data_IF_277027781848
#
_entry.id   IF_277027781848
#
_cell.length_a   1.000
_cell.length_b   1.000
_cell.length_c   1.000
_cell.angle_alpha   90.00
_cell.angle_beta   90.00
_cell.angle_gamma   90.00
#
_symmetry.space_group_name_H-M   'P 1'
#
loop_
_entity.id
_entity.type
_entity.pdbx_description
1 polymer ?
#
# COMPACT_ATOMS: atom_id res chain seq x y z
N UNK A 1 43.51 -6.87 -4.37
CA UNK A 1 42.94 -5.76 -4.42
C UNK A 1 41.39 -5.66 -4.66
N UNK A 2 40.96 -5.73 -3.60
CA UNK A 2 39.04 -5.68 -3.29
C UNK A 2 38.64 -4.28 -3.89
N UNK A 3 38.18 -4.73 -5.03
CA UNK A 3 37.60 -3.52 -5.79
C UNK A 3 36.17 -2.48 -4.81
N UNK A 4 36.57 -1.66 -4.35
CA UNK A 4 35.47 -1.15 -3.32
C UNK A 4 34.02 -0.90 -4.09
N UNK A 5 33.08 -2.10 -4.39
CA UNK A 5 32.13 -2.36 -4.60
C UNK A 5 30.65 -0.50 -4.48
N UNK A 6 30.19 -0.29 -5.20
CA UNK A 6 29.44 0.75 -5.30
C UNK A 6 28.54 0.97 -4.00
N UNK A 7 29.04 1.98 -3.00
CA UNK A 7 28.09 1.84 -1.92
C UNK A 7 26.54 2.05 -2.52
N UNK A 8 25.75 2.60 -3.57
CA UNK A 8 24.85 2.50 -3.99
C UNK A 8 23.84 1.24 -4.48
N UNK A 9 24.75 0.42 -4.26
CA UNK A 9 23.82 -1.34 -4.85
C UNK A 9 23.59 -2.26 -3.49
N UNK A 10 23.08 -1.46 -2.60
CA UNK A 10 22.78 -2.13 -1.37
C UNK A 10 21.57 -2.78 -1.38
N UNK A 11 20.73 -2.66 -2.81
CA UNK A 11 19.54 -3.26 -2.63
C UNK A 11 20.09 -5.17 -3.05
N UNK A 12 21.19 -5.11 -3.68
CA UNK A 12 21.81 -6.58 -4.04
C UNK A 12 22.20 -6.44 -3.40
N UNK A 13 22.28 -6.51 -1.48
CA UNK A 13 22.95 -7.19 -0.45
C UNK A 13 21.62 -8.51 0.21
N UNK A 14 22.46 -9.70 0.28
CA UNK A 14 21.79 -10.57 1.18
C UNK A 14 21.27 -10.10 2.47
N UNK A 15 21.83 -9.20 3.10
CA UNK A 15 21.38 -8.16 4.49
C UNK A 15 21.48 -6.72 4.36
N UNK A 16 20.44 -5.98 3.44
CA UNK A 16 20.74 -4.16 3.49
C UNK A 16 21.23 -3.97 4.80
N UNK A 17 21.07 -4.49 6.10
CA UNK A 17 21.00 -3.80 7.40
C UNK A 17 22.39 -4.04 8.12
N UNK A 18 23.42 -5.10 7.33
CA UNK A 18 24.39 -5.30 8.24
C UNK A 18 25.68 -3.36 7.68
N UNK A 19 25.14 -3.28 7.25
CA UNK A 19 25.81 -1.38 6.99
C UNK A 19 25.34 -0.46 8.01
N UNK A 20 24.35 -0.72 8.21
CA UNK A 20 23.31 0.15 9.14
C UNK A 20 24.34 0.06 10.98
N UNK A 21 24.89 -1.14 11.10
CA UNK A 21 25.58 -1.16 12.41
C UNK A 21 26.81 -0.49 12.09
N UNK A 22 27.30 -0.73 10.96
CA UNK A 22 28.77 -0.60 10.63
C UNK A 22 28.72 1.52 10.12
N UNK A 23 27.89 2.07 10.21
CA UNK A 23 27.91 3.32 9.36
C UNK A 23 27.90 4.53 10.47
N UNK A 24 27.60 3.73 11.59
CA UNK A 24 26.57 4.34 13.01
C UNK A 24 28.47 5.25 13.63
N UNK A 25 28.97 5.96 12.93
CA UNK A 25 30.51 6.42 13.73
C UNK A 25 29.78 7.95 13.69
N UNK A 26 28.84 8.37 14.78
CA UNK A 26 28.42 9.42 15.21
C UNK A 26 28.40 9.26 16.57
N UNK A 27 29.43 9.78 17.19
CA UNK A 27 29.71 9.71 18.69
C UNK A 27 28.30 9.44 19.75
N UNK A 28 29.34 8.18 20.18
CA UNK A 28 28.62 8.16 21.88
C UNK A 28 30.24 8.03 22.24
N UNK A 29 30.45 8.59 23.36
CA UNK A 29 31.77 8.61 23.97
C UNK A 29 31.66 7.31 24.57
N UNK A 30 32.76 5.88 24.11
CA UNK A 30 33.35 4.80 24.90
C UNK A 30 33.18 4.80 26.08
N UNK A 31 32.65 4.47 27.20
CA UNK A 31 32.99 4.00 28.46
C UNK A 31 34.11 2.24 28.42
N UNK A 32 34.95 2.66 28.75
CA UNK A 32 36.19 2.05 29.01
C UNK A 32 35.81 0.29 29.26
N UNK A 33 34.62 -0.04 29.36
CA UNK A 33 33.93 -1.08 30.20
C UNK A 33 33.70 -2.08 29.22
N UNK A 34 33.71 -2.07 27.73
CA UNK A 34 33.86 -3.34 27.11
C UNK A 34 32.69 -3.51 26.55
N UNK A 35 31.45 -3.09 27.12
CA UNK A 35 29.93 -3.63 26.91
C UNK A 35 28.83 -2.70 25.92
N UNK A 36 29.14 -3.14 24.52
CA UNK A 36 27.94 -2.71 23.78
C UNK A 36 26.92 -2.37 24.39
N UNK A 37 26.01 -1.42 24.39
CA UNK A 37 24.72 -1.39 24.53
C UNK A 37 23.47 -1.71 23.18
N UNK A 38 23.26 -2.84 23.62
CA UNK A 38 22.37 -3.38 22.48
C UNK A 38 21.41 -2.21 22.61
N UNK A 39 20.91 -1.96 21.16
CA UNK A 39 19.91 -0.85 20.46
C UNK A 39 18.83 -1.18 21.11
N UNK A 40 18.09 -0.60 22.22
CA UNK A 40 16.82 0.03 22.30
C UNK A 40 16.02 -0.11 21.51
N UNK A 41 15.29 -1.08 20.76
CA UNK A 41 15.13 -1.27 20.17
C UNK A 41 13.28 -0.38 20.25
N UNK A 42 12.65 1.34 19.84
CA UNK A 42 11.34 1.64 20.15
C UNK A 42 10.74 0.93 19.06
N UNK A 43 9.83 -0.24 19.32
CA UNK A 43 9.08 -0.80 18.67
C UNK A 43 7.64 0.81 18.83
N UNK A 44 7.55 1.56 17.57
CA UNK A 44 6.69 2.58 17.60
C UNK A 44 5.51 1.30 17.01
N UNK A 45 4.62 1.03 18.20
CA UNK A 45 3.55 0.73 17.17
C UNK A 45 2.46 1.42 16.41
N UNK A 46 2.41 1.23 15.08
CA UNK A 46 1.95 1.98 14.74
C UNK A 46 0.23 2.17 14.66
N UNK A 47 -0.46 1.23 15.48
CA UNK A 47 -1.74 1.00 15.83
C UNK A 47 -2.80 2.14 16.69
N UNK A 48 -1.95 2.59 18.08
CA UNK A 48 -2.69 3.35 18.91
C UNK A 48 -3.73 4.44 18.22
N UNK A 49 -4.04 4.92 17.35
CA UNK A 49 -5.04 5.68 16.42
C UNK A 49 -6.19 4.77 15.63
N UNK A 50 -5.88 3.61 15.42
CA UNK A 50 -6.36 3.13 14.46
C UNK A 50 -7.69 1.77 15.03
N UNK A 51 -6.89 1.95 16.78
CA UNK A 51 -7.65 1.24 18.24
C UNK A 51 -9.40 1.05 17.46
N UNK A 52 -9.84 2.67 17.50
CA UNK A 52 -11.07 3.03 16.82
C UNK A 52 -12.02 2.13 16.06
N UNK A 53 -11.51 2.72 15.03
CA UNK A 53 -11.84 1.95 13.69
C UNK A 53 -11.73 0.07 13.43
N UNK A 54 -10.60 -0.25 13.82
CA UNK A 54 -10.86 -1.96 14.05
C UNK A 54 -11.63 -2.01 15.19
N UNK A 55 -12.13 -1.82 16.48
CA UNK A 55 -13.14 -1.92 16.93
C UNK A 55 -14.45 -1.68 16.80
N UNK A 56 -14.54 -0.88 15.41
CA UNK A 56 -15.86 -1.05 14.50
C UNK A 56 -16.12 -2.26 13.96
N UNK A 57 -14.83 -2.99 13.62
CA UNK A 57 -14.96 -4.10 12.74
C UNK A 57 -14.61 -5.08 13.35
N UNK A 58 -14.74 -5.38 15.11
CA UNK A 58 -14.23 -6.34 15.84
C UNK A 58 -12.96 -6.47 16.41
N UNK A 59 -11.59 -5.92 16.53
CA UNK A 59 -10.57 -6.48 16.68
C UNK A 59 -10.00 -5.84 17.72
N UNK A 60 -9.19 -6.42 18.51
CA UNK A 60 -8.22 -6.07 19.68
C UNK A 60 -6.52 -6.77 18.73
N UNK A 61 -6.09 -5.97 17.97
CA UNK A 61 -4.51 -6.88 17.28
C UNK A 61 -3.83 -7.00 18.46
N UNK A 62 -3.18 -8.57 18.62
CA UNK A 62 -2.47 -9.20 19.54
C UNK A 62 -0.98 -8.26 19.38
N UNK A 63 -0.22 -7.68 19.89
CA UNK A 63 1.13 -6.89 19.70
C UNK A 63 2.05 -7.97 19.25
N UNK A 64 2.51 -8.87 18.23
CA UNK A 64 3.16 -9.53 17.64
C UNK A 64 4.25 -8.53 18.15
N UNK A 65 5.69 -9.35 18.85
CA UNK A 65 7.12 -8.44 19.16
C UNK A 65 7.80 -8.81 18.08
N UNK A 66 7.99 -7.45 17.03
CA UNK A 66 8.87 -7.71 15.80
C UNK A 66 10.45 -8.00 16.55
N UNK A 67 10.31 -9.53 15.77
CA UNK A 67 11.98 -10.10 15.62
C UNK A 67 12.75 -9.09 14.95
N UNK A 68 13.93 -8.33 15.09
CA UNK A 68 14.80 -7.91 14.06
C UNK A 68 15.46 -8.74 13.33
N UNK A 69 14.26 -9.22 12.07
CA UNK A 69 14.48 -9.91 10.89
C UNK A 69 15.83 -9.31 9.97
N UNK A 70 16.50 -10.47 10.15
CA UNK A 70 17.80 -10.25 8.67
C UNK A 70 17.28 -10.87 7.43
N UNK A 71 17.93 -9.93 6.56
CA UNK A 71 17.43 -10.04 4.95
C UNK A 71 17.16 -9.51 3.97
N UNK A 72 17.10 -9.80 2.86
CA UNK A 72 17.00 -8.44 1.33
C UNK A 72 15.52 -7.70 1.41
N UNK A 73 15.79 -6.65 0.90
CA UNK A 73 15.04 -5.61 0.85
C UNK A 73 13.29 -6.70 0.13
N UNK A 74 14.05 -7.46 -0.83
CA UNK A 74 13.11 -8.25 -1.67
C UNK A 74 12.22 -9.13 -0.93
N UNK A 75 13.17 -9.92 0.38
CA UNK A 75 12.30 -11.26 1.70
C UNK A 75 11.01 -11.19 1.66
N UNK A 76 10.24 -11.78 1.09
CA UNK A 76 9.10 -12.27 1.47
C UNK A 76 8.95 -13.58 2.40
N UNK A 77 8.09 -13.16 3.40
CA UNK A 77 7.68 -14.33 4.88
C UNK A 77 6.65 -15.57 4.08
N UNK A 78 6.88 -16.34 4.30
CA UNK A 78 5.49 -17.23 3.97
C UNK A 78 4.22 -17.01 4.83
N UNK A 79 4.17 -16.31 6.12
CA UNK A 79 2.96 -15.57 6.66
C UNK A 79 2.48 -14.77 5.52
N UNK A 80 3.66 -13.83 5.52
CA UNK A 80 3.05 -12.36 4.64
C UNK A 80 3.06 -12.77 2.80
N UNK A 81 3.01 -13.91 2.13
CA UNK A 81 2.64 -14.37 0.99
C UNK A 81 1.20 -15.12 1.50
N UNK A 82 1.10 -15.52 2.49
CA UNK A 82 0.03 -16.07 2.68
C UNK A 82 -1.47 -15.46 2.88
N UNK A 83 -0.47 -14.10 3.59
CA UNK A 83 -2.23 -12.88 3.86
C UNK A 83 -2.10 -12.31 2.62
N UNK A 84 -1.20 -11.93 1.78
CA UNK A 84 -1.07 -11.33 0.55
C UNK A 84 -1.91 -12.03 -0.08
N UNK A 85 -2.05 -13.15 -0.27
CA UNK A 85 -2.95 -14.16 -1.31
C UNK A 85 -4.18 -13.78 -0.51
N UNK A 86 -4.23 -14.15 0.53
CA UNK A 86 -5.88 -13.87 0.66
C UNK A 86 -6.43 -12.99 0.55
N UNK A 87 -5.49 -11.72 1.02
CA UNK A 87 -6.29 -10.06 0.79
C UNK A 87 -6.55 -10.14 -1.01
N UNK A 88 -5.34 -10.62 -1.54
CA UNK A 88 -5.29 -10.78 -3.37
C UNK A 88 -6.81 -11.16 -3.39
N UNK A 89 -7.22 -12.64 -2.97
CA UNK A 89 -8.06 -13.11 -3.78
C UNK A 89 -9.82 -12.46 -2.74
N UNK A 90 -9.46 -12.34 -1.27
CA UNK A 90 -10.63 -11.33 -1.29
C UNK A 90 -10.84 -10.02 -2.06
N UNK A 91 -10.62 -9.14 -2.16
CA UNK A 91 -10.32 -8.26 -2.92
C UNK A 91 -10.15 -8.04 -4.64
N UNK A 92 -10.48 -9.55 -5.08
CA UNK A 92 -10.12 -9.75 -6.46
C UNK A 92 -12.15 -10.43 -5.96
N UNK A 93 -12.22 -11.26 -5.60
CA UNK A 93 -14.04 -11.46 -5.42
C UNK A 93 -14.59 -10.12 -4.61
N UNK A 94 -14.07 -9.11 -3.56
CA UNK A 94 -15.13 -7.58 -3.52
C UNK A 94 -15.50 -7.25 -5.03
N UNK A 95 -14.02 -6.97 -6.39
CA UNK A 95 -14.17 -6.60 -7.13
C UNK A 95 -15.00 -6.76 -8.25
N UNK A 96 -15.28 -8.35 -8.26
CA UNK A 96 -15.84 -9.24 -9.02
C UNK A 96 -17.71 -8.27 -8.70
N UNK A 97 -17.76 -8.75 -7.45
CA UNK A 97 -19.17 -8.35 -7.02
C UNK A 97 -19.57 -7.02 -7.46
N UNK A 98 -18.60 -5.78 -7.25
CA UNK A 98 -18.67 -4.18 -8.02
C UNK A 98 -19.11 -4.44 -9.53
N UNK A 99 -17.94 -5.18 -10.22
CA UNK A 99 -18.14 -5.10 -11.87
C UNK A 99 -19.76 -5.63 -12.12
N UNK A 100 -20.46 -6.00 -11.13
CA UNK A 100 -21.90 -6.69 -11.24
C UNK A 100 -23.40 -6.32 -10.52
N UNK A 101 -22.77 -5.06 -9.76
CA UNK A 101 -23.32 -3.97 -8.86
C UNK A 101 -24.07 -5.05 -7.57
N UNK A 102 -23.03 -6.10 -7.24
CA UNK A 102 -23.50 -6.89 -5.95
C UNK A 102 -24.00 -8.35 -6.41
N UNK A 103 -24.79 -9.26 -5.35
CA UNK A 103 -25.20 -10.55 -5.49
C UNK A 103 -26.21 -10.55 -6.75
N UNK A 104 -26.87 -9.65 -6.35
CA UNK A 104 -28.34 -10.09 -7.46
C UNK A 104 -27.97 -9.84 -8.68
N UNK A 105 -26.84 -9.25 -9.24
CA UNK A 105 -26.35 -9.26 -10.46
C UNK A 105 -25.33 -10.11 -10.82
N UNK A 106 -24.44 -11.08 -9.67
CA UNK A 106 -24.05 -12.11 -10.33
C UNK A 106 -24.77 -13.44 -10.12
N UNK A 107 -25.93 -13.20 -9.45
CA UNK A 107 -27.08 -14.44 -9.87
C UNK A 107 -27.38 -14.42 -10.83
N UNK A 108 -28.05 -13.28 -11.46
CA UNK A 108 -28.29 -13.20 -12.67
C UNK A 108 -27.73 -13.68 -13.72
N UNK A 109 -26.35 -13.25 -13.64
CA UNK A 109 -25.28 -12.42 -14.73
C UNK A 109 -23.88 -13.58 -14.51
N UNK A 110 -23.73 -14.96 -14.16
CA UNK A 110 -22.76 -15.70 -13.69
C UNK A 110 -21.57 -15.55 -14.62
N UNK A 111 -21.80 -15.24 -15.69
CA UNK A 111 -20.63 -15.28 -16.77
C UNK A 111 -20.37 -13.76 -16.27
N UNK A 112 -20.94 -12.72 -16.38
CA UNK A 112 -20.89 -11.60 -16.52
C UNK A 112 -19.86 -11.20 -15.33
N UNK A 113 -20.04 -11.63 -14.05
CA UNK A 113 -19.38 -11.73 -13.11
C UNK A 113 -17.99 -12.16 -12.88
N UNK A 114 -17.58 -13.52 -14.03
CA UNK A 114 -16.48 -13.96 -13.97
C UNK A 114 -15.86 -13.24 -14.78
N UNK A 115 -16.12 -12.76 -15.61
CA UNK A 115 -15.39 -11.65 -16.71
C UNK A 115 -15.28 -10.57 -16.37
N UNK A 116 -16.17 -9.81 -15.44
CA UNK A 116 -16.17 -8.69 -15.26
C UNK A 116 -15.39 -8.51 -13.44
N UNK A 117 -15.23 -10.24 -13.17
CA UNK A 117 -14.20 -10.02 -11.76
C UNK A 117 -12.64 -10.15 -12.50
N UNK A 118 -12.62 -10.92 -13.62
CA UNK A 118 -11.12 -11.12 -13.71
C UNK A 118 -10.40 -10.06 -14.56
N UNK A 119 -11.68 -8.73 -14.84
CA UNK A 119 -11.14 -7.92 -15.64
C UNK A 119 -10.99 -6.73 -14.88
N UNK A 120 -11.61 -6.31 -13.51
CA UNK A 120 -11.83 -5.74 -12.73
C UNK A 120 -10.36 -5.93 -11.66
N UNK A 121 -10.31 -7.10 -11.43
CA UNK A 121 -9.18 -7.67 -10.53
C UNK A 121 -7.95 -7.45 -11.54
N UNK A 122 -7.55 -7.70 -12.74
CA UNK A 122 -6.45 -7.35 -13.86
C UNK A 122 -6.16 -6.18 -13.76
N UNK A 123 -7.32 -4.61 -14.03
CA UNK A 123 -7.13 -3.54 -13.88
C UNK A 123 -6.88 -2.99 -12.65
N UNK A 124 -6.92 -3.43 -11.05
CA UNK A 124 -7.25 -2.61 -9.76
C UNK A 124 -6.39 -3.28 -9.18
N UNK A 125 -6.38 -4.86 -9.02
CA UNK A 125 -5.36 -5.45 -8.58
C UNK A 125 -3.86 -4.95 -8.15
N UNK A 126 -3.46 -4.87 -9.28
CA UNK A 126 -1.53 -4.09 -9.28
C UNK A 126 -1.42 -3.54 -8.33
N UNK A 127 -2.77 -2.44 -8.45
CA UNK A 127 -2.39 -1.11 -7.94
C UNK A 127 -2.81 -1.36 -6.27
N UNK A 128 -3.54 -2.04 -6.05
CA UNK A 128 -3.42 -2.65 -4.45
C UNK A 128 -1.86 -3.54 -3.67
N UNK A 129 -1.43 -3.87 -4.89
CA UNK A 129 -0.19 -4.95 -4.32
C UNK A 129 0.91 -3.93 -4.87
N UNK A 130 0.81 -3.08 -5.51
CA UNK A 130 1.96 -2.40 -5.80
C UNK A 130 2.30 -1.60 -4.84
N UNK A 131 0.66 -0.73 -4.22
CA UNK A 131 0.96 -0.04 -3.22
C UNK A 131 1.49 -0.53 -1.89
N UNK A 132 0.97 -1.59 -1.22
CA UNK A 132 1.56 -2.58 -0.11
C UNK A 132 2.83 -2.82 -0.55
N UNK A 133 3.78 -3.21 -1.56
CA UNK A 133 4.70 -3.49 -1.55
C UNK A 133 5.82 -2.25 -1.49
N UNK A 134 5.10 -1.19 -2.27
CA UNK A 134 6.32 0.39 -2.08
C UNK A 134 6.35 1.01 -0.37
N UNK A 135 5.00 0.52 0.74
CA UNK A 135 5.19 0.95 1.96
C UNK A 135 6.10 -0.29 2.55
N UNK A 136 6.55 -1.58 1.46
CA UNK A 136 7.57 -2.36 2.47
C UNK A 136 8.38 -2.13 2.30
N UNK A 137 9.27 -1.80 1.13
CA UNK A 137 10.08 -1.21 -0.39
C UNK A 137 10.43 -0.28 0.64
N UNK A 138 9.85 1.16 1.29
CA UNK A 138 10.62 2.42 1.95
C UNK A 138 11.13 1.81 2.72
N UNK A 139 9.91 0.80 3.63
CA UNK A 139 10.24 0.63 5.07
C UNK A 139 11.48 -0.09 5.22
N UNK A 140 12.44 -1.37 4.44
CA UNK A 140 13.04 -1.68 4.45
C UNK A 140 14.08 -1.17 4.05
N UNK A 141 14.35 0.13 3.12
CA UNK A 141 15.31 1.44 2.83
C UNK A 141 15.72 2.25 4.32
N UNK A 142 15.05 2.29 4.99
CA UNK A 142 15.32 2.68 6.14
C UNK A 142 15.42 2.03 7.20
N UNK A 143 15.99 0.56 6.96
CA UNK A 143 16.65 0.03 8.40
C UNK A 143 15.16 -0.57 9.12
N UNK A 144 14.50 -0.66 8.59
CA UNK A 144 12.96 -0.90 9.51
C UNK A 144 12.42 -2.34 8.62
N UNK A 145 11.91 -3.20 9.78
CA UNK A 145 11.12 -4.23 9.63
C UNK A 145 8.97 -3.93 8.67
N UNK A 146 9.64 -4.71 7.30
CA UNK A 146 8.32 -4.72 7.35
C UNK A 146 7.67 -5.92 6.40
N UNK A 147 6.28 -5.65 6.84
CA UNK A 147 5.85 -7.66 6.43
C UNK A 147 4.26 -7.17 6.28
N UNK A 148 3.15 -6.85 4.99
CA UNK A 148 2.11 -7.34 4.68
C UNK A 148 1.37 -8.10 6.28
N UNK A 149 0.03 -7.88 6.49
CA UNK A 149 -0.60 -8.44 7.51
C UNK A 149 -2.25 -8.47 7.08
N UNK A 150 -2.58 -9.10 6.59
CA UNK A 150 -4.23 -9.23 6.40
C UNK A 150 -4.86 -8.95 7.62
N UNK A 151 -6.08 -8.59 7.14
CA UNK A 151 -6.91 -8.40 8.03
C UNK A 151 -8.34 -9.25 8.21
N UNK A 152 -8.35 -10.12 8.61
CA UNK A 152 -9.29 -11.48 8.48
C UNK A 152 -10.73 -10.56 8.43
N UNK A 153 -10.99 -9.58 9.32
CA UNK A 153 -12.98 -8.93 9.46
C UNK A 153 -12.46 -7.74 8.25
N UNK A 154 -11.72 -7.61 8.14
CA UNK A 154 -11.80 -6.41 6.76
C UNK A 154 -11.55 -6.80 5.66
N UNK A 155 -11.48 -8.04 5.49
CA UNK A 155 -11.79 -9.20 4.12
C UNK A 155 -13.04 -9.34 4.26
N UNK A 156 -13.61 -9.94 5.42
CA UNK A 156 -14.83 -10.75 5.44
C UNK A 156 -15.90 -9.27 5.12
N UNK A 157 -15.93 -8.08 5.97
CA UNK A 157 -16.77 -7.54 5.40
C UNK A 157 -17.20 -6.48 4.65
N UNK A 158 -15.71 -6.46 3.82
CA UNK A 158 -15.22 -5.83 2.67
C UNK A 158 -16.33 -6.70 1.49
N UNK A 159 -15.95 -7.73 1.67
CA UNK A 159 -17.12 -8.79 0.78
C UNK A 159 -18.12 -8.80 0.81
N UNK A 160 -18.70 -8.79 1.90
CA UNK A 160 -19.56 -8.51 2.42
C UNK A 160 -20.85 -7.30 1.79
N UNK A 161 -19.92 -6.30 2.55
CA UNK A 161 -20.66 -4.90 1.72
C UNK A 161 -21.02 -5.15 -0.02
N UNK A 162 -19.86 -5.13 -0.51
CA UNK A 162 -19.46 -5.71 -1.85
C UNK A 162 -20.78 -6.53 -2.70
N UNK A 163 -21.09 -7.17 -2.12
CA UNK A 163 -21.92 -8.43 -2.00
C UNK A 163 -23.19 -7.79 -2.18
N UNK A 164 -23.51 -6.72 -1.31
CA UNK A 164 -25.07 -6.05 -0.43
C UNK A 164 -25.23 -4.82 -1.14
N UNK A 165 -23.79 -4.30 -1.82
CA UNK A 165 -24.06 -2.52 -2.16
C UNK A 165 -23.39 -2.40 -3.46
N UNK A 166 -22.83 -3.74 -3.78
CA UNK A 166 -22.13 -3.52 -5.20
C UNK A 166 -20.83 -2.06 -5.29
N UNK A 167 -20.51 -2.28 -4.35
CA UNK A 167 -19.33 -1.04 -3.94
C UNK A 167 -18.35 -1.50 -3.43
N UNK A 168 -16.69 -1.76 -3.16
CA UNK A 168 -16.20 -2.17 -2.36
C UNK A 168 -15.11 -0.90 -1.32
N UNK A 169 -15.71 -1.19 -0.15
CA UNK A 169 -15.14 -0.39 0.93
C UNK A 169 -14.29 -1.18 1.92
N UNK A 170 -13.21 -1.37 1.97
CA UNK A 170 -12.42 -2.21 2.74
C UNK A 170 -11.22 -2.03 2.87
N UNK A 171 -10.65 -2.49 4.21
CA UNK A 171 -9.38 -2.45 4.74
C UNK A 171 -8.70 -3.80 4.89
N UNK A 172 -7.76 -4.37 3.56
CA UNK A 172 -7.49 -5.59 3.38
C UNK A 172 -6.65 -6.66 4.51
N UNK A 173 -5.68 -5.07 4.77
CA UNK A 173 -4.73 -5.16 5.88
C UNK A 173 -3.80 -4.16 6.05
N UNK A 174 -2.60 -4.40 6.39
CA UNK A 174 -1.98 -2.89 6.46
C UNK A 174 -0.15 -3.66 6.62
N UNK A 175 0.50 -3.14 5.81
CA UNK A 175 2.29 -3.05 5.97
C UNK A 175 2.96 -3.27 7.72
N UNK A 176 3.17 -3.75 8.49
CA UNK A 176 3.45 -3.61 9.57
C UNK A 176 4.76 -3.56 9.67
N UNK A 177 4.95 -2.48 9.98
CA UNK A 177 6.77 -1.37 9.96
C UNK A 177 6.95 -1.42 11.55
N UNK A 178 8.11 -1.98 11.69
CA UNK A 178 9.05 -1.92 13.14
C UNK A 178 10.66 -1.91 13.17
N UNK A 179 10.69 -0.67 13.73
CA UNK A 179 11.91 -0.25 13.81
C UNK A 179 12.47 1.40 14.38
N UNK A 180 13.60 1.78 14.36
CA UNK A 180 13.64 3.06 14.62
C UNK A 180 13.37 3.78 13.35
N UNK A 181 12.45 4.86 13.76
CA UNK A 181 12.17 6.04 12.18
C UNK A 181 12.05 7.08 12.82
N UNK A 182 12.42 8.21 12.06
CA UNK A 182 12.09 9.48 12.22
C UNK A 182 10.65 9.81 12.08
N UNK A 183 10.01 10.67 12.85
CA UNK A 183 8.74 11.42 11.89
C UNK A 183 8.76 11.62 10.24
N UNK A 184 9.88 11.98 10.15
CA UNK A 184 9.84 11.88 8.33
C UNK A 184 9.92 10.72 7.75
N UNK A 185 10.53 9.58 8.19
CA UNK A 185 10.38 8.45 7.13
C UNK A 185 9.37 8.23 7.55
N UNK A 186 8.87 7.92 8.31
CA UNK A 186 7.31 7.15 8.80
C UNK A 186 6.59 7.71 7.49
N UNK A 187 6.07 9.04 7.72
CA UNK A 187 5.46 9.60 6.51
C UNK A 187 6.17 10.00 5.03
N UNK A 188 7.48 9.41 5.06
CA UNK A 188 8.16 8.70 3.68
C UNK A 188 7.27 7.02 3.33
N UNK A 189 7.19 6.17 4.29
CA UNK A 189 7.30 5.30 4.36
C UNK A 189 5.14 5.28 3.48
N UNK A 190 4.48 5.96 4.02
CA UNK A 190 2.92 6.32 4.35
C UNK A 190 2.55 6.81 2.80
N UNK A 191 3.81 7.86 2.59
CA UNK A 191 3.39 8.41 0.89
C UNK A 191 3.73 7.36 -0.22
N UNK A 192 4.64 6.77 0.11
CA UNK A 192 4.37 5.86 -0.55
C UNK A 192 3.80 5.19 -1.45
N UNK A 193 2.56 4.07 -1.10
CA UNK A 193 1.99 3.73 -1.43
C UNK A 193 0.47 4.70 -2.11
N UNK A 194 0.05 5.58 -2.02
CA UNK A 194 -0.04 6.45 -1.99
C UNK A 194 0.61 7.46 -3.91
N UNK A 195 1.47 7.40 -4.08
CA UNK A 195 2.53 7.96 -5.08
C UNK A 195 2.61 7.18 -5.88
N UNK A 196 2.68 5.38 -5.73
CA UNK A 196 2.69 4.36 -6.59
C UNK A 196 1.02 4.41 -7.56
N UNK A 197 0.42 4.72 -6.92
CA UNK A 197 -1.19 4.69 -7.53
C UNK A 197 -1.61 5.79 -8.85
N UNK A 198 -0.90 7.05 -8.13
CA UNK A 198 -0.68 7.95 -9.05
C UNK A 198 0.50 7.56 -10.14
N UNK A 199 0.94 6.80 -9.98
CA UNK A 199 2.36 6.87 -11.13
C UNK A 199 1.57 5.35 -12.27
N UNK A 200 0.93 4.56 -11.37
CA UNK A 200 0.03 3.45 -12.23
C UNK A 200 -1.32 4.46 -13.53
N UNK A 201 -1.45 5.54 -12.73
CA UNK A 201 -2.64 6.40 -13.11
C UNK A 201 -2.15 7.15 -14.59
N UNK A 202 -0.62 7.70 -13.87
CA UNK A 202 0.00 8.37 -15.29
C UNK A 202 0.53 7.58 -16.37
N UNK A 203 0.96 6.15 -15.74
CA UNK A 203 1.23 5.49 -17.08
C UNK A 203 -0.39 4.90 -17.87
N UNK A 204 -1.30 4.84 -16.99
CA UNK A 204 -2.69 4.50 -17.96
C UNK A 204 -3.19 5.93 -18.82
N UNK A 205 -2.87 7.15 -17.99
CA UNK A 205 -3.67 8.20 -19.39
C UNK A 205 -2.48 8.55 -20.43
N UNK A 206 -0.59 8.14 -20.36
CA UNK A 206 -0.01 8.04 -21.22
C UNK A 206 -0.40 7.19 -22.34
N UNK A 207 -1.07 5.63 -21.84
CA UNK A 207 -1.59 4.98 -22.64
C UNK A 207 -2.98 5.36 -23.79
N UNK A 208 -3.98 5.91 -22.65
CA UNK A 208 -4.97 6.36 -23.52
C UNK A 208 -4.51 7.80 -24.67
N UNK A 209 -3.35 8.17 -23.89
CA UNK A 209 -3.15 9.33 -25.24
C UNK A 209 -2.28 8.64 -26.58
N UNK A 210 -2.46 7.42 -26.43
CA UNK A 210 -1.83 6.49 -27.62
C UNK A 210 -2.95 6.53 -28.58
N UNK A 211 -4.08 6.68 -28.27
CA UNK A 211 -5.58 6.48 -29.01
C UNK A 211 -5.30 4.61 -29.46
N UNK A 212 -6.10 5.01 -30.25
CA UNK A 212 -6.94 3.84 -31.41
C UNK A 212 -6.86 2.54 -30.54
N UNK A 213 -6.78 2.26 -29.45
CA UNK A 213 -6.88 1.05 -28.92
C UNK A 213 -8.39 -0.34 -29.35
N UNK A 214 -8.40 -1.20 -28.65
CA UNK A 214 -9.90 -1.40 -29.00
C UNK A 214 -10.57 -1.28 -27.97
N UNK A 215 -11.84 -1.68 -28.21
CA UNK A 215 -12.88 -1.19 -27.16
C UNK A 215 -12.66 -1.96 -25.72
N UNK A 216 -11.96 -3.52 -25.71
CA UNK A 216 -12.06 -3.62 -24.66
C UNK A 216 -10.83 -3.03 -23.90
N UNK A 217 -9.74 -2.97 -24.54
CA UNK A 217 -8.56 -2.13 -23.76
C UNK A 217 -8.80 -0.74 -23.12
N UNK A 218 -9.94 -0.16 -24.05
CA UNK A 218 -10.47 1.41 -23.76
C UNK A 218 -10.83 0.93 -22.53
N UNK A 219 -12.30 0.10 -22.01
CA UNK A 219 -12.96 -0.16 -20.89
C UNK A 219 -12.16 -0.68 -19.91
N UNK A 220 -10.84 -1.80 -20.48
CA UNK A 220 -9.51 -1.78 -19.07
C UNK A 220 -8.82 -0.55 -18.76
N UNK A 221 -8.33 0.55 -19.55
CA UNK A 221 -7.89 1.41 -19.47
C UNK A 221 -8.70 2.74 -18.49
N UNK A 222 -9.88 2.48 -18.71
CA UNK A 222 -11.17 3.18 -18.17
C UNK A 222 -10.70 2.80 -16.26
N UNK A 223 -11.33 1.32 -16.18
CA UNK A 223 -11.39 1.03 -14.89
C UNK A 223 -9.81 1.50 -14.40
N UNK A 224 -8.42 0.66 -15.05
CA UNK A 224 -7.48 0.98 -14.11
C UNK A 224 -7.15 2.51 -14.01
N UNK A 225 -7.44 3.71 -14.89
CA UNK A 225 -7.64 5.11 -14.47
C UNK A 225 -8.50 5.23 -13.16
N UNK A 226 -9.60 4.41 -13.02
CA UNK A 226 -10.26 4.89 -11.91
C UNK A 226 -10.21 4.21 -10.98
N UNK A 227 -9.65 3.11 -10.97
CA UNK A 227 -9.26 2.15 -9.89
C UNK A 227 -7.69 2.64 -8.88
N UNK A 228 -6.77 3.12 -9.73
CA UNK A 228 -5.51 3.76 -9.37
C UNK A 228 -5.89 4.82 -8.50
N UNK A 229 -6.62 6.10 -9.27
CA UNK A 229 -7.40 7.15 -8.57
C UNK A 229 -7.87 6.93 -7.55
N UNK A 230 -9.00 6.13 -7.23
CA UNK A 230 -10.06 6.17 -6.17
C UNK A 230 -8.68 5.34 -4.60
N UNK A 231 -7.96 4.66 -5.41
CA UNK A 231 -7.10 3.74 -4.44
C UNK A 231 -6.27 5.01 -3.50
N UNK A 232 -5.81 5.89 -4.55
CA UNK A 232 -4.81 6.30 -4.24
C UNK A 232 -5.58 7.82 -3.25
N UNK A 233 -6.39 8.07 -3.46
CA UNK A 233 -7.44 9.40 -2.65
C UNK A 233 -8.06 8.86 -1.81
N UNK A 234 -8.49 7.21 -1.27
CA UNK A 234 -9.48 7.05 -0.37
C UNK A 234 -8.03 6.35 0.74
N UNK A 235 -6.72 6.29 0.33
CA UNK A 235 -5.37 6.23 1.10
C UNK A 235 -4.97 7.74 2.32
N UNK A 236 -5.48 8.54 1.10
CA UNK A 236 -5.34 9.70 1.45
C UNK A 236 -5.68 10.52 2.75
N UNK A 237 -7.47 10.22 2.86
CA UNK A 237 -8.47 10.23 3.92
C UNK A 237 -7.62 10.45 5.24
N UNK A 238 -7.44 11.48 6.48
CA UNK A 238 -7.20 11.41 7.06
C UNK A 238 -7.61 10.84 8.91
N UNK A 239 -7.73 9.91 8.78
CA UNK A 239 -8.82 8.78 9.75
C UNK A 239 -8.07 7.37 9.63
N UNK A 240 -8.67 6.91 10.41
CA UNK A 240 -8.67 5.06 10.39
C UNK A 240 -7.07 4.93 10.34
N UNK A 241 -7.10 3.86 9.71
CA UNK A 241 -5.69 3.29 9.50
C UNK A 241 -5.06 3.39 7.95
N UNK A 242 -5.72 4.58 7.24
CA UNK A 242 -5.68 5.22 6.19
C UNK A 242 -4.09 5.56 6.41
N UNK A 243 -3.03 5.98 4.81
CA UNK A 243 -1.91 6.50 5.10
C UNK A 243 -1.79 7.75 4.72
N UNK A 244 -3.05 8.84 4.63
CA UNK A 244 -2.92 9.99 4.93
C UNK A 244 -2.85 10.72 6.60
N UNK A 245 -3.44 9.78 7.35
CA UNK A 245 -3.13 9.99 8.81
C UNK A 245 -2.02 10.42 9.38
N UNK A 246 -0.87 9.31 8.55
CA UNK A 246 0.31 9.20 8.79
C UNK A 246 1.21 9.98 8.20
N UNK A 247 0.53 10.84 7.02
CA UNK A 247 0.98 11.72 6.35
C UNK A 247 0.91 13.00 7.08
N UNK A 248 -0.28 13.37 7.18
CA UNK A 248 -0.44 14.24 7.96
C UNK A 248 0.34 14.91 9.46
N UNK A 249 0.16 13.51 10.38
CA UNK A 249 0.70 13.41 11.71
C UNK A 249 2.55 13.99 11.32
N UNK A 250 3.12 13.16 9.75
CA UNK A 250 4.47 13.84 9.90
C UNK A 250 4.45 15.13 9.24
N UNK A 251 3.60 16.14 8.66
CA UNK A 251 3.36 17.36 8.63
C UNK A 251 2.50 17.76 7.35
N UNK A 252 1.37 18.70 7.73
CA UNK A 252 0.67 19.53 7.47
C UNK A 252 0.61 19.96 6.28
N UNK A 253 1.73 20.71 5.72
CA UNK A 253 1.84 21.22 4.15
C UNK A 253 1.67 19.80 2.79
N UNK A 254 2.91 18.98 3.17
CA UNK A 254 2.62 17.88 2.60
C UNK A 254 1.69 17.17 2.81
N UNK A 255 0.90 16.87 3.52
CA UNK A 255 -0.47 16.27 3.75
C UNK A 255 -1.50 17.07 2.61
N UNK A 256 -1.90 18.55 2.56
CA UNK A 256 -2.69 19.47 2.23
C UNK A 256 -2.04 19.17 0.06
N UNK A 257 -1.30 19.26 0.32
CA UNK A 257 -0.54 19.36 -1.41
C UNK A 257 -0.81 18.29 -2.05
N UNK A 258 -0.78 16.76 -1.49
CA UNK A 258 -0.40 15.34 -1.97
C UNK A 258 -2.32 15.63 -1.75
N UNK A 259 -3.02 15.52 -0.56
CA UNK A 259 -4.48 15.50 -1.07
C UNK A 259 -5.13 15.90 -1.40
N UNK A 260 -5.29 17.27 -2.04
CA UNK A 260 -5.62 18.20 -2.90
C UNK A 260 -5.40 17.62 -4.51
N UNK A 261 -4.29 17.25 -5.05
CA UNK A 261 -3.76 17.21 -5.95
C UNK A 261 -4.31 15.42 -6.35
N UNK A 262 -4.33 14.56 -5.08
CA UNK A 262 -4.70 13.40 -5.34
C UNK A 262 -6.21 13.28 -5.84
N UNK A 263 -7.07 13.71 -5.06
CA UNK A 263 -8.51 13.96 -4.91
C UNK A 263 -8.93 14.87 -6.61
N UNK A 264 -8.31 15.89 -7.03
CA UNK A 264 -7.88 16.40 -8.37
C UNK A 264 -8.24 15.79 -9.32
N UNK A 265 -6.73 14.43 -8.94
CA UNK A 265 -7.38 13.47 -9.65
C UNK A 265 -8.30 12.20 -10.18
N UNK A 266 -8.46 12.08 -8.57
CA UNK A 266 -9.49 11.35 -8.75
C UNK A 266 -10.93 11.98 -8.98
N UNK A 267 -11.40 13.20 -9.11
CA UNK A 267 -12.69 14.09 -9.51
C UNK A 267 -12.37 14.21 -11.10
N UNK A 268 -11.61 14.54 -11.49
CA UNK A 268 -11.15 14.79 -13.04
C UNK A 268 -11.12 13.15 -13.99
N UNK A 269 -11.00 12.46 -13.19
CA UNK A 269 -10.89 10.34 -13.59
C UNK A 269 -12.20 9.88 -13.39
N UNK A 270 -13.31 10.53 -12.72
CA UNK A 270 -14.52 9.66 -12.12
C UNK A 270 -15.68 10.89 -12.67
N UNK A 271 -15.64 12.19 -13.02
CA UNK A 271 -15.89 12.85 -13.89
C UNK A 271 -16.07 12.80 -15.33
N UNK A 272 -15.21 12.09 -15.92
CA UNK A 272 -14.48 11.89 -17.05
C UNK A 272 -13.77 13.15 -18.19
N UNK A 273 -14.18 14.32 -17.11
CA UNK A 273 -12.84 15.72 -17.68
C UNK A 273 -11.54 15.31 -17.82
N UNK A 274 -10.98 14.43 -16.98
CA UNK A 274 -9.54 14.27 -17.71
C UNK A 274 -9.78 13.69 -19.31
N UNK A 275 -10.63 12.96 -20.03
CA UNK A 275 -10.55 13.08 -21.32
C UNK A 275 -10.46 14.59 -22.35
N UNK A 276 -11.89 14.94 -21.77
CA UNK A 276 -11.76 16.56 -22.33
C UNK A 276 -10.50 17.10 -22.26
N UNK A 277 -10.00 17.27 -20.91
CA UNK A 277 -8.83 17.79 -20.59
C UNK A 277 -7.23 17.68 -22.20
N UNK A 278 -7.35 16.00 -21.99
CA UNK A 278 -6.25 15.17 -22.96
C UNK A 278 -6.87 15.34 -24.43
N UNK A 279 -8.22 16.25 -24.67
CA UNK A 279 -8.43 16.36 -25.98
C UNK A 279 -8.74 14.76 -26.87
N UNK A 280 -8.98 13.85 -26.14
CA UNK A 280 -9.13 12.38 -26.44
C UNK A 280 -10.35 12.19 -26.21
#
# INVERSE_FOLDING_TARGET
>A
MSEKRDPRAHWLDEDPFDKLGNSSKTHTRTRDDGNWRKPHVRVVYSNQGAQPFFRSFGTSQQPHQPTIHTGSIWYFSKIEIEHLTQATIAFSLALAFMSVQGIYGAIQNPLSFLIGGALYAAAIGPAFLLHEIAHKIVARKYGCWAEFRASPSGLKWGVIIAAAFGFVFMAPGAVMVAGQTTKAQFGKIAIAGPLVNVALWVFGVGMVLLNDWSPFIDRFLGIWLMGNAILAAFNMLPFGPLDGKKIKAWSDPIFWVSFVTILSIAYHTLTGNIYDILGV
#
